data_IF_984708192428
#
_entry.id   IF_984708192428
#
_cell.length_a   1.000
_cell.length_b   1.000
_cell.length_c   1.000
_cell.angle_alpha   90.00
_cell.angle_beta   90.00
_cell.angle_gamma   90.00
#
_symmetry.space_group_name_H-M   'P 1'
#
loop_
_entity.id
_entity.type
_entity.pdbx_description
1 polymer ?
#
# COMPACT_ATOMS: atom_id res chain seq x y z
N UNK A 1 -26.10 1.33 16.08
CA UNK A 1 -25.25 0.75 15.22
C UNK A 1 -24.02 1.05 16.45
N UNK A 2 -22.50 0.45 16.66
CA UNK A 2 -21.69 0.94 17.39
C UNK A 2 -20.65 0.92 16.24
N UNK A 3 -20.42 2.75 16.41
CA UNK A 3 -19.11 3.24 15.53
C UNK A 3 -17.76 2.82 15.27
N UNK A 4 -17.04 2.72 14.20
CA UNK A 4 -15.73 1.51 14.19
C UNK A 4 -15.04 2.81 13.26
N UNK A 5 -13.95 2.53 14.32
CA UNK A 5 -12.67 3.43 13.55
C UNK A 5 -10.92 2.56 13.31
N UNK A 6 -11.35 2.48 12.28
CA UNK A 6 -10.16 1.45 11.20
C UNK A 6 -8.92 2.09 10.94
N UNK A 7 -8.12 1.69 11.76
CA UNK A 7 -6.47 2.54 11.37
C UNK A 7 -6.39 1.16 10.40
N UNK A 8 -5.55 1.97 9.23
CA UNK A 8 -4.64 0.50 8.41
C UNK A 8 -3.07 1.48 8.29
N UNK A 9 -2.01 1.00 8.99
CA UNK A 9 -0.78 1.51 9.27
C UNK A 9 -0.15 0.62 8.97
N UNK A 10 0.16 -0.20 7.60
CA UNK A 10 1.03 -1.24 7.41
C UNK A 10 2.57 -0.83 6.91
N UNK A 11 3.18 -2.00 7.72
CA UNK A 11 4.51 -1.77 8.03
C UNK A 11 5.02 -1.30 9.60
N UNK A 12 4.04 -1.16 10.34
CA UNK A 12 4.07 -0.59 11.73
C UNK A 12 4.92 -1.63 12.54
N UNK A 13 4.75 -2.59 12.90
CA UNK A 13 5.43 -4.29 13.03
C UNK A 13 6.36 -4.69 12.82
N UNK A 14 6.49 -4.05 11.20
CA UNK A 14 7.81 -4.28 10.58
C UNK A 14 9.35 -3.58 11.23
N UNK A 15 8.65 -2.46 11.80
CA UNK A 15 10.00 -1.58 12.00
C UNK A 15 11.21 -2.35 12.69
N UNK A 16 12.20 -1.59 12.05
CA UNK A 16 13.55 -2.34 12.74
C UNK A 16 14.04 -1.47 13.96
N UNK A 17 13.32 -2.23 15.34
CA UNK A 17 13.44 -1.35 16.08
C UNK A 17 14.38 -1.08 17.37
N UNK A 18 15.38 -2.08 17.10
CA UNK A 18 17.08 -2.19 17.96
C UNK A 18 17.28 -1.20 17.02
N UNK A 19 17.40 -0.88 15.79
CA UNK A 19 18.01 0.59 15.37
C UNK A 19 17.82 1.90 15.93
N UNK A 20 16.53 1.84 17.10
CA UNK A 20 15.98 3.05 17.52
C UNK A 20 16.92 4.31 18.65
N UNK A 21 16.19 5.13 18.65
CA UNK A 21 17.22 5.70 19.84
C UNK A 21 16.45 4.96 21.13
N UNK A 22 17.08 4.93 22.08
CA UNK A 22 16.45 4.86 23.80
C UNK A 22 15.85 5.50 24.02
N UNK A 23 14.57 5.17 24.64
CA UNK A 23 13.79 5.60 24.88
C UNK A 23 12.38 6.27 24.29
N UNK A 24 13.17 6.08 22.62
CA UNK A 24 11.99 6.56 21.95
C UNK A 24 10.37 6.28 21.87
N UNK A 25 10.38 4.74 21.83
CA UNK A 25 8.74 4.31 21.56
C UNK A 25 8.46 4.93 22.83
N UNK A 26 8.77 4.82 24.30
CA UNK A 26 8.35 4.94 25.50
C UNK A 26 7.94 6.07 25.62
N UNK A 27 8.46 7.36 25.17
CA UNK A 27 8.47 8.54 25.76
C UNK A 27 7.70 9.24 24.26
N UNK A 28 7.78 9.08 23.25
CA UNK A 28 7.01 10.20 22.16
C UNK A 28 6.25 9.68 21.61
N UNK A 29 5.54 8.20 21.89
CA UNK A 29 4.91 7.66 21.05
C UNK A 29 3.21 7.29 22.06
N UNK A 30 2.92 7.79 22.70
CA UNK A 30 1.87 7.88 23.94
C UNK A 30 0.76 6.87 23.68
N UNK A 31 0.04 7.74 22.40
CA UNK A 31 -1.32 7.08 21.93
C UNK A 31 -1.21 6.18 21.60
N UNK A 32 0.07 6.00 20.64
CA UNK A 32 0.32 4.24 20.10
C UNK A 32 0.49 3.16 20.98
N UNK A 33 0.99 3.68 22.04
CA UNK A 33 1.61 2.57 23.68
C UNK A 33 0.04 3.05 24.23
N UNK A 34 -0.56 3.25 24.64
CA UNK A 34 -2.04 3.26 24.77
C UNK A 34 -3.12 2.38 23.93
N UNK A 35 -2.82 2.37 22.89
CA UNK A 35 -3.96 1.62 22.23
C UNK A 35 -3.09 0.05 21.94
N UNK A 36 -1.51 -0.29 22.15
CA UNK A 36 -1.01 -1.38 22.53
C UNK A 36 -1.61 -1.68 23.61
N UNK A 37 -1.54 -1.59 24.88
CA UNK A 37 -1.89 -1.52 26.30
C UNK A 37 -2.93 -2.13 26.48
N UNK A 38 -4.27 -1.35 25.74
CA UNK A 38 -5.53 -1.52 25.96
C UNK A 38 -6.30 -2.30 25.03
N UNK A 39 -5.74 -2.58 23.71
CA UNK A 39 -6.45 -3.79 22.97
C UNK A 39 -6.15 -5.12 23.30
N UNK A 40 -7.03 -6.11 22.72
CA UNK A 40 -6.31 -7.40 22.61
C UNK A 40 -6.46 -7.60 20.95
N UNK A 41 -5.41 -8.44 21.10
CA UNK A 41 -4.96 -9.26 19.52
C UNK A 41 -5.91 -10.00 19.03
N UNK A 42 -5.95 -9.90 17.84
CA UNK A 42 -6.79 -10.88 17.09
C UNK A 42 -6.11 -11.46 15.64
N UNK A 43 -5.98 -13.24 15.71
CA UNK A 43 -5.46 -13.58 14.38
C UNK A 43 -6.11 -12.35 13.28
N UNK A 44 -4.88 -12.14 12.11
CA UNK A 44 -5.37 -11.91 11.27
C UNK A 44 -4.98 -12.99 9.68
N UNK A 45 -5.51 -12.96 8.80
CA UNK A 45 -5.12 -13.36 7.95
C UNK A 45 -4.80 -12.91 6.60
N UNK A 46 -5.12 -11.57 6.35
CA UNK A 46 -4.74 -10.47 5.76
C UNK A 46 -3.40 -9.85 5.91
N UNK A 47 -2.01 -10.21 5.26
CA UNK A 47 -0.82 -9.76 4.90
C UNK A 47 -0.52 -8.46 4.29
N UNK A 48 -1.52 -8.17 3.59
CA UNK A 48 -1.55 -7.03 2.57
C UNK A 48 -2.73 -6.30 3.30
N UNK A 49 -2.08 -4.89 2.27
CA UNK A 49 -2.94 -3.50 3.17
C UNK A 49 -4.69 -3.77 2.03
N UNK A 50 -4.48 -3.96 0.81
CA UNK A 50 -5.37 -3.97 -0.32
C UNK A 50 -6.30 -4.96 0.29
N UNK A 51 -6.24 -6.06 0.48
CA UNK A 51 -7.34 -6.86 1.42
C UNK A 51 -7.46 -6.43 2.89
N UNK A 52 -6.96 -5.99 3.35
CA UNK A 52 -7.38 -5.06 4.58
C UNK A 52 -8.53 -4.15 4.29
N UNK A 53 -8.13 -3.14 3.24
CA UNK A 53 -9.13 -2.29 2.80
C UNK A 53 -10.03 -3.16 2.09
N UNK A 54 -10.12 -3.78 1.28
CA UNK A 54 -11.25 -4.44 0.38
C UNK A 54 -12.62 -4.92 1.70
N UNK A 55 -11.72 -5.62 2.90
CA UNK A 55 -11.93 -6.42 3.59
C UNK A 55 -13.24 -4.81 4.37
N UNK A 56 -12.44 -4.08 4.99
CA UNK A 56 -13.05 -2.26 5.63
C UNK A 56 -14.23 -2.54 4.25
N UNK A 57 -14.56 -2.46 3.23
CA UNK A 57 -15.28 -1.91 2.26
C UNK A 57 -16.51 -2.89 2.17
N UNK A 58 -16.12 -4.11 2.70
CA UNK A 58 -17.35 -5.45 2.43
C UNK A 58 -16.80 -5.93 0.90
N UNK A 59 -16.09 -6.21 0.16
CA UNK A 59 -15.42 -6.72 -0.78
C UNK A 59 -15.17 -8.27 -0.65
N UNK A 60 -15.93 -8.76 -0.68
CA UNK A 60 -15.52 -10.32 -0.28
C UNK A 60 -15.01 -11.18 -1.70
N UNK A 61 -13.62 -11.44 -1.23
CA UNK A 61 -13.09 -12.31 -2.28
C UNK A 61 -12.15 -11.29 -3.20
N UNK A 62 -11.94 -10.28 -3.08
CA UNK A 62 -11.04 -9.37 -3.80
C UNK A 62 -10.10 -9.47 -2.97
N UNK A 63 -8.70 -9.70 -3.76
CA UNK A 63 -7.51 -9.69 -2.87
C UNK A 63 -6.71 -8.40 -4.05
N UNK A 64 -7.04 -7.55 -4.48
CA UNK A 64 -6.62 -6.75 -4.72
C UNK A 64 -7.33 -5.18 -5.30
N UNK A 65 -6.93 -4.08 -5.41
CA UNK A 65 -8.17 -2.41 -5.69
C UNK A 65 -8.22 -2.38 -6.97
N UNK A 66 -9.17 -1.90 -7.54
CA UNK A 66 -9.14 -1.66 -8.93
C UNK A 66 -8.40 -0.39 -9.13
N UNK A 67 -7.16 0.15 -8.71
CA UNK A 67 -6.87 1.38 -8.54
C UNK A 67 -6.73 1.99 -10.21
N UNK A 68 -6.27 1.30 -11.16
CA UNK A 68 -6.20 1.32 -12.69
C UNK A 68 -8.18 2.33 -12.78
N UNK A 69 -8.50 1.59 -12.33
CA UNK A 69 -9.86 2.12 -13.30
C UNK A 69 -10.54 3.76 -12.46
N UNK A 70 -9.48 3.93 -11.45
CA UNK A 70 -9.69 5.41 -10.81
C UNK A 70 -9.18 6.41 -12.18
N UNK A 71 -8.36 6.09 -12.93
CA UNK A 71 -7.82 6.70 -14.17
C UNK A 71 -8.89 6.74 -15.72
N UNK A 72 -9.38 6.11 -15.37
CA UNK A 72 -10.36 5.73 -16.52
C UNK A 72 -11.72 6.18 -17.34
N UNK A 73 -12.15 6.81 -17.86
CA UNK A 73 -13.45 7.34 -17.92
C UNK A 73 -14.33 6.63 -19.48
N UNK A 74 -15.54 6.91 -19.27
CA UNK A 74 -16.33 6.61 -20.45
C UNK A 74 -16.60 5.09 -20.51
N UNK A 75 -16.15 4.63 -22.01
CA UNK A 75 -16.50 3.36 -22.74
C UNK A 75 -15.31 2.39 -21.84
N UNK A 76 -14.32 3.13 -21.31
CA UNK A 76 -12.89 1.92 -21.43
C UNK A 76 -13.34 1.45 -19.78
N UNK A 77 -13.77 1.71 -18.89
CA UNK A 77 -15.01 1.40 -18.12
C UNK A 77 -15.12 -0.02 -17.78
N UNK A 78 -15.64 0.09 -19.04
CA UNK A 78 -16.32 -1.38 -19.14
C UNK A 78 -15.12 -2.61 -19.65
N UNK A 79 -14.07 -2.15 -19.63
CA UNK A 79 -12.96 -3.64 -19.61
C UNK A 79 -12.18 -3.52 -19.06
N UNK A 80 -12.35 -3.60 -17.55
CA UNK A 80 -11.59 -3.22 -16.25
C UNK A 80 -9.85 -4.34 -16.49
N UNK A 81 -10.38 -5.24 -16.85
CA UNK A 81 -9.49 -5.67 -16.96
C UNK A 81 -8.17 -5.66 -17.82
N UNK A 82 -8.24 -4.78 -18.89
CA UNK A 82 -7.51 -4.22 -19.90
C UNK A 82 -6.31 -2.64 -19.24
N UNK A 83 -6.33 -2.58 -17.97
CA UNK A 83 -6.02 -1.31 -17.63
C UNK A 83 -5.28 -1.67 -16.45
N UNK A 84 -4.38 -1.24 -16.28
CA UNK A 84 -3.25 -1.25 -15.27
C UNK A 84 -2.52 -0.43 -14.66
N UNK A 85 -1.89 -0.01 -13.28
CA UNK A 85 -0.61 0.91 -13.40
C UNK A 85 0.01 0.22 -13.42
N UNK A 86 1.35 0.68 -13.75
CA UNK A 86 3.02 0.29 -13.99
C UNK A 86 3.86 1.08 -13.29
N UNK A 87 4.50 0.71 -13.41
CA UNK A 87 6.21 1.36 -12.63
C UNK A 87 7.43 0.14 -12.51
N UNK A 88 8.47 1.13 -13.48
CA UNK A 88 9.68 0.75 -13.14
C UNK A 88 9.87 0.17 -12.02
N UNK A 89 10.96 -0.76 -12.06
CA UNK A 89 11.59 -1.72 -11.13
C UNK A 89 12.96 -2.29 -11.23
N UNK A 90 13.61 -2.61 -10.25
CA UNK A 90 14.82 -3.44 -10.65
C UNK A 90 14.38 -5.07 -10.30
N UNK A 91 14.31 -5.89 -10.86
CA UNK A 91 13.84 -7.47 -10.15
C UNK A 91 15.60 -8.26 -10.39
N UNK A 92 16.13 -7.78 -9.17
CA UNK A 92 16.84 -8.87 -8.92
C UNK A 92 16.46 -10.36 -8.31
N UNK A 93 17.75 -11.31 -9.56
CA UNK A 93 17.64 -12.25 -9.63
C UNK A 93 18.26 -13.14 -8.03
N UNK A 94 17.49 -13.74 -7.94
CA UNK A 94 17.68 -15.06 -6.86
C UNK A 94 17.76 -16.17 -6.90
N UNK A 95 18.70 -17.24 -6.64
CA UNK A 95 18.47 -18.31 -6.88
C UNK A 95 17.72 -19.35 -7.45
N UNK A 96 16.49 -18.72 -6.71
CA UNK A 96 14.71 -19.60 -7.23
C UNK A 96 13.52 -19.00 -7.44
N UNK A 97 14.02 -17.32 -7.42
CA UNK A 97 13.25 -16.54 -7.56
C UNK A 97 13.65 -15.05 -8.18
N UNK A 98 13.08 -13.41 -8.54
CA UNK A 98 13.30 -12.59 -8.21
C UNK A 98 12.72 -11.73 -7.32
N UNK A 99 13.25 -11.05 -6.45
CA UNK A 99 13.12 -9.85 -5.66
C UNK A 99 12.49 -8.43 -6.37
N UNK A 100 11.46 -7.70 -5.69
CA UNK A 100 11.28 -6.57 -5.94
C UNK A 100 11.93 -5.58 -5.61
N UNK A 101 12.66 -5.26 -6.26
CA UNK A 101 13.88 -3.98 -5.62
C UNK A 101 13.18 -2.34 -6.28
N UNK A 102 13.12 -1.25 -5.41
CA UNK A 102 12.42 -0.36 -5.67
C UNK A 102 13.57 0.58 -6.35
N UNK A 103 13.58 1.28 -6.99
CA UNK A 103 14.72 2.12 -7.70
C UNK A 103 14.45 3.65 -6.57
N UNK A 104 14.87 4.50 -6.23
CA UNK A 104 15.51 5.26 -5.32
C UNK A 104 14.23 6.33 -6.14
N UNK A 105 13.86 7.10 -5.10
CA UNK A 105 13.25 8.39 -5.83
C UNK A 105 14.53 9.82 -5.97
N UNK A 106 14.73 10.01 -7.70
CA UNK A 106 15.84 11.00 -7.76
C UNK A 106 15.69 11.05 -9.27
N UNK A 107 15.78 12.08 -9.75
CA UNK A 107 15.86 12.62 -10.77
C UNK A 107 15.96 12.51 -11.94
N UNK A 108 17.28 11.09 -11.98
CA UNK A 108 18.28 10.32 -12.85
C UNK A 108 16.92 9.02 -13.42
N UNK A 109 16.58 8.77 -11.88
CA UNK A 109 15.76 8.07 -12.23
C UNK A 109 14.73 7.74 -12.78
N UNK A 110 14.15 8.90 -12.64
CA UNK A 110 12.86 9.61 -12.95
C UNK A 110 13.02 9.48 -15.07
N UNK A 111 13.68 10.31 -15.03
CA UNK A 111 14.31 10.83 -16.94
C UNK A 111 14.78 9.49 -16.96
N UNK A 112 15.58 8.19 -16.62
CA UNK A 112 15.90 7.13 -17.10
C UNK A 112 14.85 6.09 -17.59
N UNK A 113 13.73 6.35 -16.53
CA UNK A 113 12.91 5.39 -16.87
C UNK A 113 11.38 5.82 -17.64
N UNK A 114 11.40 7.37 -17.77
CA UNK A 114 10.46 7.80 -18.73
C UNK A 114 10.97 7.74 -20.33
N UNK A 115 12.29 7.87 -20.63
CA UNK A 115 13.11 7.24 -21.74
C UNK A 115 12.93 5.93 -22.01
N UNK A 116 12.87 4.97 -20.99
CA UNK A 116 12.17 3.73 -21.06
C UNK A 116 10.97 3.47 -21.77
N UNK A 117 9.91 4.02 -21.02
CA UNK A 117 8.84 3.92 -21.62
C UNK A 117 8.40 4.32 -22.58
N UNK A 118 9.08 5.43 -22.84
CA UNK A 118 8.48 6.24 -24.23
C UNK A 118 8.96 4.92 -25.42
N UNK A 119 10.04 4.36 -24.83
CA UNK A 119 10.66 3.69 -26.31
C UNK A 119 10.06 2.18 -26.64
N UNK A 120 9.28 1.80 -25.04
CA UNK A 120 8.40 0.92 -24.70
C UNK A 120 7.01 0.66 -25.58
N UNK A 121 6.78 2.35 -25.26
CA UNK A 121 5.70 2.46 -26.08
C UNK A 121 5.33 2.28 -27.80
N UNK A 122 6.63 3.18 -28.31
CA UNK A 122 7.11 3.11 -29.40
C UNK A 122 7.23 1.30 -29.97
N UNK A 123 7.89 0.56 -29.09
CA UNK A 123 8.11 -0.72 -29.75
C UNK A 123 6.72 -1.66 -29.39
N UNK A 124 6.20 -1.70 -28.12
CA UNK A 124 4.51 -2.02 -28.49
C UNK A 124 3.48 -1.90 -28.35
N UNK A 125 3.49 -0.52 -29.31
CA UNK A 125 2.49 -0.08 -29.43
C UNK A 125 1.39 -0.52 -30.62
N UNK A 126 1.40 -1.63 -30.74
CA UNK A 126 0.39 -2.72 -31.45
C UNK A 126 -0.33 -3.13 -30.29
N UNK A 127 0.11 -3.28 -28.99
CA UNK A 127 0.17 -4.42 -27.97
C UNK A 127 -0.43 -3.74 -26.89
N UNK A 128 -0.24 -2.69 -26.60
CA UNK A 128 -0.32 -1.68 -25.43
C UNK A 128 -0.55 -0.08 -25.40
N UNK A 129 -0.59 0.65 -25.03
CA UNK A 129 -0.63 1.91 -24.82
C UNK A 129 -0.31 2.12 -23.41
N UNK A 130 0.90 2.85 -23.08
CA UNK A 130 1.26 3.46 -22.03
C UNK A 130 1.33 4.99 -21.50
N UNK A 131 0.12 5.81 -20.48
CA UNK A 131 0.20 6.83 -20.66
C UNK A 131 0.95 7.54 -19.01
N UNK A 132 1.69 8.36 -18.96
CA UNK A 132 2.32 8.88 -18.15
C UNK A 132 1.25 9.22 -16.95
N UNK A 133 1.07 9.34 -16.10
CA UNK A 133 0.44 9.96 -15.10
C UNK A 133 1.55 10.72 -13.91
N UNK A 134 2.70 10.83 -13.88
CA UNK A 134 3.56 11.89 -12.74
C UNK A 134 4.29 10.54 -11.99
N UNK A 135 5.17 11.17 -11.39
CA UNK A 135 5.85 10.92 -10.37
C UNK A 135 6.60 9.26 -10.72
N UNK A 136 6.51 8.83 -12.02
CA UNK A 136 7.08 7.84 -12.20
C UNK A 136 5.98 6.40 -12.24
N UNK A 137 4.55 6.89 -12.37
CA UNK A 137 3.61 6.49 -11.94
C UNK A 137 2.71 6.57 -13.74
N UNK A 138 2.43 5.19 -14.31
CA UNK A 138 2.17 5.25 -15.95
C UNK A 138 0.62 4.14 -15.94
N UNK A 139 -0.22 4.54 -16.35
CA UNK A 139 -1.55 3.65 -17.07
C UNK A 139 -1.38 3.01 -17.97
N UNK A 140 -1.46 1.74 -18.10
CA UNK A 140 -0.92 0.40 -19.69
C UNK A 140 -2.43 0.54 -19.36
N UNK A 141 -2.88 0.79 -20.72
CA UNK A 141 -4.09 0.00 -21.79
C UNK A 141 -3.63 -1.52 -22.67
N UNK A 142 -3.71 -2.44 -22.20
CA UNK A 142 -3.54 -3.90 -23.48
C UNK A 142 -4.69 -3.67 -24.54
N UNK A 143 -4.38 -3.76 -25.35
CA UNK A 143 -4.56 -4.31 -26.76
C UNK A 143 -5.58 -5.35 -27.03
N UNK A 144 -5.24 -6.94 -26.81
CA UNK A 144 -5.57 -7.80 -27.32
C UNK A 144 -5.69 -8.67 -26.26
N UNK A 145 -5.39 -8.51 -25.25
CA UNK A 145 -5.20 -9.84 -24.07
C UNK A 145 -5.85 -8.82 -22.69
N UNK A 146 -6.46 -9.68 -21.50
CA UNK A 146 -6.92 -8.78 -20.27
C UNK A 146 -5.32 -9.38 -19.27
N UNK A 147 -4.92 -8.14 -18.54
CA UNK A 147 -4.29 -8.59 -17.28
C UNK A 147 -4.97 -9.46 -16.43
N UNK A 148 -4.10 -10.59 -15.81
CA UNK A 148 -4.72 -10.64 -14.40
C UNK A 148 -4.99 -9.87 -12.98
N UNK A 149 -5.74 -9.75 -12.48
CA UNK A 149 -6.43 -9.20 -10.84
C UNK A 149 -5.69 -9.64 -9.84
N UNK A 150 -4.53 -10.14 -9.52
CA UNK A 150 -3.66 -10.73 -8.76
C UNK A 150 -2.46 -10.00 -8.47
N UNK A 151 -2.22 -9.32 -8.91
CA UNK A 151 -0.81 -8.40 -9.01
C UNK A 151 -1.27 -7.15 -7.66
N UNK A 152 -0.30 -7.64 -6.94
CA UNK A 152 -0.60 -6.71 -5.47
C UNK A 152 -0.18 -5.16 -5.58
N UNK A 153 -0.06 -4.28 -4.79
CA UNK A 153 0.12 -2.99 -5.10
C UNK A 153 1.85 -3.24 -4.70
N UNK A 154 2.57 -2.14 -5.64
CA UNK A 154 3.79 -1.87 -5.69
C UNK A 154 4.27 -2.02 -4.56
N UNK A 155 3.52 -1.21 -3.36
CA UNK A 155 4.23 -1.20 -2.35
C UNK A 155 4.18 -2.26 -1.64
N UNK A 156 3.27 -3.23 -1.68
CA UNK A 156 3.11 -4.38 -1.04
C UNK A 156 3.91 -5.28 -1.52
N UNK A 157 5.00 -5.05 -3.02
CA UNK A 157 5.50 -6.04 -3.34
C UNK A 157 7.12 -6.03 -2.62
N UNK A 158 7.49 -4.56 -2.36
CA UNK A 158 9.14 -4.26 -2.71
C UNK A 158 9.68 -5.00 -1.32
N UNK A 159 11.08 -6.35 -1.55
CA UNK A 159 11.79 -6.75 -0.86
C UNK A 159 10.64 -8.25 -1.08
N UNK A 160 9.68 -8.58 -1.69
CA UNK A 160 8.96 -9.47 -1.98
C UNK A 160 9.46 -10.25 -3.15
N UNK A 161 9.27 -11.90 -3.19
CA UNK A 161 9.22 -12.68 -4.69
C UNK A 161 8.15 -12.61 -5.46
N UNK A 162 8.70 -12.29 -6.79
CA UNK A 162 7.69 -11.83 -7.31
C UNK A 162 7.07 -13.18 -8.35
N UNK A 163 8.05 -14.15 -8.06
CA UNK A 163 7.36 -15.60 -8.98
C UNK A 163 6.25 -15.92 -7.59
N UNK A 164 5.20 -15.31 -6.61
CA UNK A 164 4.32 -15.78 -5.54
C UNK A 164 3.40 -15.35 -6.08
N UNK A 165 3.44 -14.35 -7.61
CA UNK A 165 2.07 -14.19 -8.17
C UNK A 165 2.28 -14.28 -9.73
N UNK A 166 2.91 -14.65 -9.69
CA UNK A 166 2.65 -15.47 -11.46
C UNK A 166 1.81 -17.16 -11.32
N UNK A 167 0.84 -16.09 -11.97
CA UNK A 167 -0.98 -17.21 -12.42
C UNK A 167 -0.41 -18.33 -13.62
N UNK A 168 -0.95 -19.33 -13.07
CA UNK A 168 -0.26 -20.31 -14.24
C UNK A 168 -1.34 -20.77 -14.89
N UNK A 169 -2.22 -20.01 -15.64
CA UNK A 169 -3.35 -19.59 -16.09
C UNK A 169 -3.21 -20.21 -17.68
N UNK A 170 -3.68 -20.89 -18.31
CA UNK A 170 -3.99 -20.89 -19.37
C UNK A 170 -4.43 -19.29 -20.57
N UNK A 171 -5.44 -18.74 -19.60
CA UNK A 171 -6.14 -17.20 -20.18
C UNK A 171 -4.77 -16.40 -19.51
N UNK A 172 -3.91 -16.48 -18.69
CA UNK A 172 -2.73 -15.71 -18.70
C UNK A 172 -2.11 -15.14 -19.03
N UNK A 173 -1.70 -16.38 -19.82
CA UNK A 173 -0.09 -16.72 -21.11
C UNK A 173 -0.21 -15.79 -22.08
N UNK A 174 -1.24 -14.89 -22.47
CA UNK A 174 -0.69 -13.93 -23.75
C UNK A 174 -0.23 -12.74 -22.97
N UNK A 175 -0.93 -12.72 -21.91
CA UNK A 175 -0.22 -11.29 -21.24
C UNK A 175 1.19 -11.77 -20.49
N UNK A 176 1.00 -12.74 -20.09
CA UNK A 176 3.44 -13.46 -19.45
C UNK A 176 3.91 -13.31 -20.71
N UNK A 177 3.60 -13.94 -21.67
CA UNK A 177 4.68 -13.38 -22.91
C UNK A 177 4.70 -12.06 -23.11
N UNK A 178 3.80 -10.97 -23.47
CA UNK A 178 3.78 -9.70 -23.25
C UNK A 178 4.93 -8.87 -22.10
N UNK A 179 4.79 -9.80 -21.19
CA UNK A 179 5.56 -9.30 -19.59
C UNK A 179 7.44 -9.70 -20.10
N UNK A 180 7.06 -10.89 -20.28
CA UNK A 180 8.45 -11.30 -20.61
C UNK A 180 9.43 -10.42 -22.05
N UNK A 181 8.81 -10.18 -23.21
CA UNK A 181 9.19 -9.67 -24.12
C UNK A 181 9.74 -7.93 -23.87
N UNK A 182 8.30 -7.40 -23.15
CA UNK A 182 8.70 -6.40 -21.98
C UNK A 182 10.48 -6.01 -21.46
N UNK A 183 10.28 -6.96 -20.36
CA UNK A 183 11.54 -7.16 -19.72
C UNK A 183 12.74 -7.92 -20.73
N UNK A 184 12.42 -8.33 -21.79
CA UNK A 184 13.20 -8.74 -22.20
C UNK A 184 14.34 -7.22 -23.35
N UNK A 185 13.27 -6.86 -23.56
CA UNK A 185 13.33 -5.47 -24.22
C UNK A 185 14.37 -4.72 -23.56
N UNK A 186 13.76 -4.38 -21.99
CA UNK A 186 14.45 -2.85 -21.46
C UNK A 186 15.88 -3.82 -20.80
N UNK A 187 15.99 -5.32 -20.34
CA UNK A 187 17.24 -5.93 -20.20
C UNK A 187 18.35 -5.35 -21.23
N UNK A 188 17.99 -5.43 -22.43
CA UNK A 188 18.91 -4.75 -23.88
C UNK A 188 19.47 -3.45 -23.69
N UNK A 189 18.52 -2.94 -22.74
CA UNK A 189 18.30 -1.37 -23.40
C UNK A 189 19.92 -0.48 -22.73
N UNK A 190 20.04 0.16 -23.76
CA UNK A 190 21.07 1.05 -24.10
C UNK A 190 21.12 2.18 -22.60
N UNK A 191 20.31 2.42 -21.72
CA UNK A 191 20.33 3.23 -20.58
C UNK A 191 20.80 1.92 -19.47
N UNK A 192 20.37 1.06 -19.41
CA UNK A 192 21.25 0.01 -18.75
C UNK A 192 22.65 -0.44 -18.41
N UNK A 193 23.24 -0.19 -19.77
CA UNK A 193 24.51 -0.35 -19.72
C UNK A 193 25.27 1.10 -19.35
N UNK A 194 24.80 2.21 -19.11
CA UNK A 194 25.26 3.75 -18.96
C UNK A 194 25.19 3.67 -17.19
N UNK A 195 23.72 3.12 -16.93
CA UNK A 195 23.57 3.35 -15.30
C UNK A 195 24.28 2.00 -14.45
N UNK A 196 25.03 1.05 -15.07
CA UNK A 196 26.16 0.14 -14.43
C UNK A 196 27.22 0.56 -14.38
N UNK A 197 27.56 1.29 -15.13
CA UNK A 197 28.98 2.48 -15.14
C UNK A 197 29.06 3.05 -14.04
N UNK A 198 27.97 3.83 -13.50
CA UNK A 198 27.34 5.08 -12.39
C UNK A 198 27.44 4.28 -11.61
N UNK A 199 27.54 3.00 -11.44
CA UNK A 199 26.69 2.11 -10.52
C UNK A 199 25.46 2.38 -10.18
N UNK A 200 24.61 2.78 -10.98
CA UNK A 200 22.92 2.61 -10.59
C UNK A 200 22.31 0.91 -10.94
N UNK A 201 21.36 0.76 -10.09
CA UNK A 201 20.63 -0.52 -10.26
C UNK A 201 19.61 -0.65 -11.56
N UNK A 202 20.05 -1.48 -12.57
CA UNK A 202 19.44 -1.33 -14.24
C UNK A 202 17.79 -1.17 -13.94
N UNK A 203 17.24 -0.41 -14.78
CA UNK A 203 15.22 -0.61 -15.01
C UNK A 203 15.44 -1.93 -15.60
N UNK A 204 14.89 -2.93 -15.16
CA UNK A 204 15.07 -4.16 -15.92
C UNK A 204 13.72 -4.84 -15.99
N UNK A 205 12.66 -4.46 -15.31
CA UNK A 205 11.21 -4.86 -15.23
C UNK A 205 10.14 -3.61 -15.25
N UNK A 206 8.81 -3.84 -15.55
CA UNK A 206 8.00 -3.34 -14.76
C UNK A 206 7.41 -4.01 -13.72
N UNK A 207 6.35 -3.59 -12.76
CA UNK A 207 5.65 -4.02 -11.71
C UNK A 207 4.39 -3.10 -11.77
N UNK A 208 3.23 -4.20 -12.14
CA UNK A 208 1.85 -3.58 -12.55
C UNK A 208 0.80 -4.13 -11.32
N UNK A 209 -0.26 -3.23 -11.17
CA UNK A 209 -1.29 -3.57 -10.40
C UNK A 209 -2.74 -2.89 -10.72
N UNK A 210 -3.49 -2.88 -10.36
CA UNK A 210 -4.39 -2.18 -10.01
C UNK A 210 -5.68 -2.48 -11.23
N UNK A 211 -5.81 -3.76 -11.71
CA UNK A 211 -6.51 -4.29 -12.64
C UNK A 211 -8.15 -4.76 -11.64
N UNK A 212 -8.92 -4.76 -12.40
CA UNK A 212 -9.95 -5.28 -11.92
C UNK A 212 -11.02 -4.58 -11.92
N UNK A 213 -12.50 -4.55 -11.51
CA UNK A 213 -13.57 -4.00 -11.95
C UNK A 213 -13.74 -3.24 -10.67
N UNK A 214 -14.33 -1.85 -11.01
CA UNK A 214 -14.83 -0.89 -9.58
C UNK A 214 -16.17 -1.74 -8.96
N UNK A 215 -15.84 -1.35 -7.93
CA UNK A 215 -17.13 -2.91 -6.91
C UNK A 215 -18.17 -1.74 -6.76
N UNK A 216 -19.14 -1.93 -6.70
CA UNK A 216 -20.31 -0.97 -6.40
C UNK A 216 -20.42 -1.08 -5.21
N UNK A 217 -20.88 -0.33 -4.35
CA UNK A 217 -21.05 0.10 -3.07
C UNK A 217 -22.36 0.61 -2.75
N UNK A 218 -23.06 -0.12 -1.99
CA UNK A 218 -24.26 -0.05 -1.73
C UNK A 218 -23.96 1.56 -0.22
N UNK A 219 -24.61 2.63 -0.25
CA UNK A 219 -24.59 3.71 0.79
C UNK A 219 -23.67 3.52 2.11
N UNK A 220 -22.94 2.96 2.05
CA UNK A 220 -21.64 2.49 3.59
C UNK A 220 -21.38 3.67 3.92
N UNK A 221 -21.77 4.80 5.06
CA UNK A 221 -21.57 5.72 5.60
C UNK A 221 -20.42 5.14 6.26
N UNK A 222 -19.01 5.19 5.18
CA UNK A 222 -17.27 4.88 5.85
C UNK A 222 -16.65 6.48 4.98
N UNK A 223 -16.34 7.21 6.02
CA UNK A 223 -15.32 8.63 5.47
C UNK A 223 -13.82 7.68 5.71
N UNK A 224 -13.31 8.30 4.54
CA UNK A 224 -11.93 7.76 4.64
C UNK A 224 -11.12 9.01 5.14
N UNK A 225 -10.21 8.72 5.81
CA UNK A 225 -9.08 9.78 5.63
C UNK A 225 -7.75 9.09 5.51
N UNK A 226 -7.01 10.00 4.05
CA UNK A 226 -5.75 9.51 4.22
C UNK A 226 -5.24 10.65 2.91
N UNK A 227 -3.69 10.62 2.74
CA UNK A 227 -3.19 11.94 2.22
C UNK A 227 -2.56 10.85 0.61
N UNK A 228 -2.04 9.87 0.54
CA UNK A 228 -2.04 8.89 -0.39
C UNK A 228 -2.52 9.16 -1.80
N UNK A 229 -2.05 9.59 -3.19
CA UNK A 229 -2.82 9.96 -3.94
C UNK A 229 -3.39 8.95 -4.85
N UNK A 230 -3.27 7.56 -4.79
CA UNK A 230 -4.21 6.63 -5.42
C UNK A 230 -5.11 6.16 -4.73
N UNK A 231 -5.38 6.32 -3.56
CA UNK A 231 -6.55 5.86 -2.41
C UNK A 231 -7.85 7.26 -2.67
N UNK A 232 -6.90 8.16 -2.74
CA UNK A 232 -7.75 9.59 -2.61
C UNK A 232 -8.50 9.60 -4.02
N UNK A 233 -7.46 9.11 -5.21
CA UNK A 233 -8.58 9.22 -6.56
C UNK A 233 -9.88 7.92 -6.28
N UNK A 234 -8.91 6.81 -5.96
CA UNK A 234 -9.77 5.64 -5.83
C UNK A 234 -11.20 5.72 -5.13
N UNK A 235 -11.52 6.53 -3.83
CA UNK A 235 -12.27 7.06 -3.16
C UNK A 235 -13.03 7.87 -3.91
N UNK A 236 -12.80 8.80 -5.02
CA UNK A 236 -13.72 9.60 -5.74
C UNK A 236 -13.91 8.59 -6.74
N UNK A 237 -13.68 7.64 -7.27
CA UNK A 237 -13.73 6.89 -8.24
C UNK A 237 -14.91 6.26 -8.05
N UNK A 238 -15.01 5.67 -6.65
CA UNK A 238 -16.18 4.94 -6.25
C UNK A 238 -17.22 5.94 -5.01
N UNK A 239 -17.20 7.08 -5.19
CA UNK A 239 -18.10 7.91 -4.65
C UNK A 239 -17.86 8.03 -3.02
N UNK A 240 -16.79 7.23 -2.85
CA UNK A 240 -16.63 7.23 -1.24
C UNK A 240 -15.90 9.08 -0.45
N UNK A 241 -16.61 9.90 0.08
CA UNK A 241 -16.10 10.86 0.77
C UNK A 241 -14.49 10.29 1.78
N UNK A 242 -13.92 11.68 1.37
CA UNK A 242 -12.40 11.16 1.54
C UNK A 242 -11.93 13.18 1.92
N UNK A 243 -10.40 12.45 2.94
CA UNK A 243 -10.37 13.70 4.01
C UNK A 243 -8.94 13.51 3.69
N UNK A 244 -8.54 14.34 4.18
CA UNK A 244 -6.53 14.25 4.64
C UNK A 244 -6.60 13.78 6.17
N UNK A 245 -5.40 13.45 6.46
CA UNK A 245 -4.92 12.72 7.58
C UNK A 245 -5.76 13.37 8.39
N UNK A 246 -4.84 14.85 8.50
CA UNK A 246 -4.86 16.22 9.64
C UNK A 246 -6.45 16.41 10.02
N UNK A 247 -7.54 16.50 9.16
CA UNK A 247 -8.67 16.32 10.00
C UNK A 247 -9.46 15.32 10.41
N UNK A 248 -8.76 14.17 10.87
CA UNK A 248 -9.40 13.17 11.36
C UNK A 248 -10.04 13.46 13.03
N UNK A 249 -9.35 14.63 13.15
CA UNK A 249 -9.68 15.53 14.47
C UNK A 249 -11.14 15.90 14.52
N UNK A 250 -12.10 16.14 12.81
CA UNK A 250 -13.16 16.78 13.07
C UNK A 250 -13.78 16.02 12.24
N UNK A 251 -13.76 14.03 12.67
CA UNK A 251 -14.65 13.50 12.26
C UNK A 251 -15.82 13.58 13.08
N UNK A 252 -17.01 13.11 12.69
CA UNK A 252 -18.30 12.87 13.12
C UNK A 252 -18.10 11.58 14.17
N UNK A 253 -18.87 11.23 15.22
CA UNK A 253 -18.94 10.91 16.12
C UNK A 253 -19.63 9.28 15.92
N UNK A 254 -20.85 9.76 14.81
CA UNK A 254 -21.68 8.88 14.44
C UNK A 254 -21.46 8.33 12.85
N UNK A 255 -20.03 8.18 12.56
CA UNK A 255 -19.68 7.69 11.04
C UNK A 255 -19.11 6.91 11.87
N UNK A 256 -18.50 5.68 10.84
CA UNK A 256 -17.28 4.84 10.72
C UNK A 256 -16.29 5.60 9.85
N UNK A 257 -15.15 5.40 10.14
CA UNK A 257 -14.23 5.82 9.46
C UNK A 257 -13.15 4.67 9.10
N UNK A 258 -12.18 4.86 8.21
CA UNK A 258 -11.36 4.40 7.18
C UNK A 258 -10.24 5.02 7.66
N UNK A 259 -9.00 4.46 8.26
CA UNK A 259 -7.82 5.97 8.17
C UNK A 259 -6.88 4.78 7.56
N UNK A 260 -6.29 5.91 6.22
CA UNK A 260 -5.32 4.60 5.87
C UNK A 260 -3.69 5.07 5.54
N UNK A 261 -2.89 4.87 6.50
CA UNK A 261 -1.37 5.55 6.20
C UNK A 261 -0.54 4.58 5.69
N UNK A 262 0.12 4.82 4.27
CA UNK A 262 1.12 4.49 3.25
C UNK A 262 2.72 4.94 3.69
N UNK A 263 2.75 5.94 4.53
CA UNK A 263 4.14 6.43 4.87
C UNK A 263 5.30 5.67 5.34
N UNK A 264 4.69 4.69 6.18
CA UNK A 264 5.13 3.97 6.91
C UNK A 264 6.02 3.07 5.99
N UNK A 265 5.06 2.22 5.10
CA UNK A 265 5.65 1.60 4.22
C UNK A 265 6.98 1.61 3.13
N UNK A 266 6.41 3.02 2.81
CA UNK A 266 7.15 3.74 1.78
C UNK A 266 8.47 3.57 2.58
N UNK A 267 8.84 4.70 3.29
CA UNK A 267 9.86 4.98 4.74
C UNK A 267 10.49 3.55 4.64
N UNK A 268 10.38 2.52 4.98
CA UNK A 268 10.60 1.02 5.28
C UNK A 268 11.90 0.74 4.39
N UNK A 269 12.06 0.94 3.20
CA UNK A 269 12.14 1.01 1.77
C UNK A 269 13.33 1.56 1.72
N UNK A 270 13.44 2.20 1.74
CA UNK A 270 14.40 3.82 1.16
C UNK A 270 15.27 4.52 2.66
N UNK A 271 14.68 4.69 3.96
CA UNK A 271 15.03 5.61 4.81
C UNK A 271 15.62 5.09 6.02
N UNK A 272 16.43 5.93 6.36
CA UNK A 272 17.09 5.98 7.70
C UNK A 272 16.05 5.40 8.79
N UNK A 273 16.99 5.11 10.18
CA UNK A 273 15.83 4.06 11.31
C UNK A 273 15.40 6.01 12.35
N UNK A 274 16.42 7.38 11.87
CA UNK A 274 16.00 8.34 12.27
C UNK A 274 14.16 8.91 11.47
N UNK A 275 14.59 8.62 10.01
CA UNK A 275 13.09 9.38 9.47
C UNK A 275 12.14 7.93 9.84
N UNK A 276 12.45 7.48 9.66
CA UNK A 276 11.28 6.33 10.65
C UNK A 276 10.65 6.51 11.73
N UNK A 277 11.84 7.31 12.83
CA UNK A 277 11.29 7.76 13.78
C UNK A 277 10.56 9.14 14.00
N UNK A 278 10.97 9.77 12.90
CA UNK A 278 10.26 11.45 12.69
C UNK A 278 8.43 11.04 11.81
N UNK A 279 8.51 10.01 10.88
CA UNK A 279 7.31 9.18 10.70
C UNK A 279 6.63 8.59 11.56
N UNK A 280 6.82 8.13 12.32
CA UNK A 280 6.01 7.93 13.38
C UNK A 280 5.51 8.78 14.18
N UNK A 281 6.50 9.84 14.79
CA UNK A 281 6.09 11.59 15.69
C UNK A 281 5.08 11.69 14.55
N UNK A 282 5.16 12.10 13.46
CA UNK A 282 3.93 12.34 12.71
C UNK A 282 2.64 11.77 13.06
N UNK A 283 2.59 10.38 12.98
CA UNK A 283 1.65 9.27 12.85
C UNK A 283 1.29 9.26 14.55
N UNK A 284 1.91 9.68 15.13
CA UNK A 284 1.38 9.73 16.61
C UNK A 284 0.61 11.14 17.00
N UNK A 285 0.87 12.30 16.00
CA UNK A 285 -0.01 13.35 16.37
C UNK A 285 -1.17 13.55 15.26
N UNK A 286 -0.71 13.10 13.88
CA UNK A 286 -2.30 13.11 12.66
C UNK A 286 -2.93 12.34 12.57
N UNK A 287 -2.48 11.06 13.45
CA UNK A 287 -3.49 9.41 13.32
C UNK A 287 -4.10 8.92 15.15
N UNK A 288 -2.84 8.39 15.94
CA UNK A 288 -2.57 7.87 17.09
C UNK A 288 -3.34 8.87 17.76
N UNK A 289 -3.20 10.16 18.21
CA UNK A 289 -3.50 11.11 19.22
C UNK A 289 -5.14 11.54 18.78
N UNK A 290 -5.49 11.57 17.86
CA UNK A 290 -6.53 12.06 17.21
C UNK A 290 -7.58 10.93 17.07
N UNK A 291 -7.30 9.59 16.84
CA UNK A 291 -7.97 8.50 17.00
C UNK A 291 -8.33 7.80 18.80
N UNK A 292 -7.35 8.31 19.34
CA UNK A 292 -7.62 8.25 20.90
C UNK A 292 -8.77 8.88 21.71
N UNK A 293 -8.56 10.39 21.03
CA UNK A 293 -9.52 11.12 21.37
C UNK A 293 -11.07 10.92 21.19
N UNK A 294 -11.09 10.30 20.01
CA UNK A 294 -12.08 9.99 19.38
C UNK A 294 -12.94 8.83 19.65
N UNK A 295 -12.04 7.76 20.40
CA UNK A 295 -12.38 6.34 20.82
C UNK A 295 -13.27 7.04 22.33
N UNK A 296 -12.35 7.80 23.35
CA UNK A 296 -12.51 7.98 24.18
C UNK A 296 -14.21 8.65 24.93
N UNK A 297 -14.57 9.67 23.69
CA UNK A 297 -15.00 10.56 23.30
C UNK A 297 -16.69 9.62 23.08
N UNK A 298 -16.43 8.82 22.36
CA UNK A 298 -17.41 8.05 21.79
C UNK A 298 -17.75 6.78 22.18
N UNK A 299 -18.70 6.17 21.74
CA UNK A 299 -18.43 4.57 22.05
C UNK A 299 -18.50 3.73 20.43
N UNK A 300 -17.55 3.99 20.25
CA UNK A 300 -16.65 3.84 18.91
C UNK A 300 -15.89 2.25 19.55
N UNK A 301 -15.46 1.17 18.67
CA UNK A 301 -14.52 0.50 18.51
C UNK A 301 -13.38 1.01 17.29
N UNK A 302 -12.46 0.71 18.53
CA UNK A 302 -11.09 1.19 17.38
C UNK A 302 -10.28 -0.25 17.04
N UNK A 303 -9.95 -0.25 15.53
CA UNK A 303 -9.69 -1.44 15.50
C UNK A 303 -7.74 -0.82 14.79
N UNK A 304 -6.31 -1.74 14.74
CA UNK A 304 -5.27 -1.21 14.34
C UNK A 304 -4.62 -2.55 13.41
N UNK A 305 -4.75 -2.17 11.90
CA UNK A 305 -4.05 -3.29 11.25
C UNK A 305 -3.31 -2.74 10.62
N UNK A 306 -2.25 -3.95 10.71
CA UNK A 306 -0.42 -3.59 10.15
C UNK A 306 -0.06 -4.05 8.95
N UNK A 307 -1.02 -4.53 8.14
CA UNK A 307 -0.98 -5.70 7.21
C UNK A 307 0.09 -6.99 7.94
N UNK A 308 -0.64 -7.53 9.26
CA UNK A 308 0.47 -8.46 9.97
C UNK A 308 -0.07 -10.00 10.31
N UNK A 309 -0.04 -10.66 11.17
CA UNK A 309 -0.58 -11.55 11.17
C UNK A 309 -1.96 -11.63 12.53
N UNK A 310 -1.45 -9.92 12.75
CA UNK A 310 -2.34 -9.85 13.60
C UNK A 310 -3.14 -8.34 13.78
N UNK A 311 -4.49 -8.64 14.46
CA UNK A 311 -5.10 -7.26 13.91
C UNK A 311 -5.07 -6.80 15.85
N UNK A 312 -4.99 -5.48 16.23
CA UNK A 312 -5.47 -4.87 17.38
C UNK A 312 -6.73 -4.29 17.53
N UNK A 313 -7.23 -5.14 18.74
CA UNK A 313 -9.23 -4.07 19.06
C UNK A 313 -9.49 -3.72 20.58
N UNK A 314 -9.88 -2.51 20.73
CA UNK A 314 -10.40 -1.99 21.50
C UNK A 314 -11.66 -1.56 21.59
N UNK A 315 -12.57 -2.24 22.44
CA UNK A 315 -13.71 -2.62 22.61
C UNK A 315 -14.17 -1.06 23.02
N UNK A 316 -15.08 -0.65 23.09
CA UNK A 316 -15.67 0.62 24.31
C UNK A 316 -15.66 0.65 25.45
N UNK A 317 -15.55 -1.09 25.71
CA UNK A 317 -14.92 -1.36 27.43
C UNK A 317 -13.17 -0.99 27.86
N UNK A 318 -12.43 -1.22 26.66
CA UNK A 318 -11.29 -0.84 26.33
C UNK A 318 -10.95 -0.01 27.24
N UNK A 319 -11.52 1.29 27.50
CA UNK A 319 -11.10 2.39 27.87
C UNK A 319 -11.33 2.06 29.61
N UNK A 320 -11.91 1.87 30.23
CA UNK A 320 -11.94 1.16 31.57
C UNK A 320 -10.47 0.49 32.28
N UNK A 321 -9.58 0.01 31.28
CA UNK A 321 -8.55 -0.76 31.28
C UNK A 321 -7.16 -0.05 32.02
N UNK A 322 -7.68 0.80 32.74
CA UNK A 322 -6.83 1.77 33.42
C UNK A 322 -5.69 0.87 34.12
N UNK A 323 -5.71 -0.19 34.85
CA UNK A 323 -4.72 -1.11 35.43
C UNK A 323 -3.76 -1.86 34.87
N UNK A 324 -3.69 -1.63 33.28
CA UNK A 324 -2.71 -2.46 32.35
C UNK A 324 -2.04 -1.07 32.01
N UNK A 325 -0.55 -1.91 32.06
CA UNK A 325 0.75 -1.29 32.26
C UNK A 325 1.20 -0.83 30.63
N UNK A 326 1.53 0.65 30.24
CA UNK A 326 1.98 1.14 29.11
C UNK A 326 2.94 -0.35 28.49
N UNK A 327 2.46 -0.20 27.37
CA UNK A 327 3.11 -1.15 26.44
C UNK A 327 3.73 -0.61 25.08
N UNK A 328 5.12 -0.60 25.02
CA UNK A 328 5.51 0.02 23.56
C UNK A 328 5.68 -1.19 22.52
N UNK A 329 5.85 -1.20 21.08
CA UNK A 329 6.32 -2.13 20.06
C UNK A 329 7.29 -3.09 20.22
N UNK A 330 8.27 -2.83 21.06
CA UNK A 330 8.91 -3.89 21.22
C UNK A 330 8.71 -4.92 22.60
N UNK A 331 8.22 -4.37 23.78
CA UNK A 331 6.94 -5.55 24.45
C UNK A 331 6.08 -6.03 24.19
N UNK A 332 5.59 -5.46 22.78
CA UNK A 332 4.59 -6.22 21.62
C UNK A 332 4.77 -7.28 21.21
N UNK A 333 6.22 -6.45 20.49
CA UNK A 333 6.58 -8.06 19.82
C UNK A 333 7.15 -9.26 20.56
N UNK A 334 7.71 -9.02 21.82
CA UNK A 334 8.13 -10.21 22.47
C UNK A 334 7.05 -10.99 22.91
N UNK A 335 5.75 -10.26 23.30
CA UNK A 335 5.05 -11.06 24.00
C UNK A 335 4.26 -11.52 22.79
N UNK A 336 4.61 -11.29 21.30
CA UNK A 336 3.55 -12.33 20.64
C UNK A 336 4.97 -13.71 20.06
N UNK A 337 5.82 -13.23 20.45
CA UNK A 337 6.62 -14.57 20.08
C UNK A 337 7.09 -15.71 21.15
N UNK A 338 6.18 -15.42 22.67
CA UNK A 338 6.05 -16.41 23.69
C UNK A 338 4.69 -17.22 23.53
#
# INVERSE_FOLDING_TARGET
MSTQIDLVIPGLFNLPLEEFAPNFLASNLPALNQILAYSNSMPNVQTDFESIIADSLGLTGSQTLPFAQAYVEGEAVKEPHRYLLCRTIHLKADMHSALVVPLESSRANEDDSSIILEDLQAFFRDDCDLTPLGSGLWLMRLKHCGASDCYPHYLSMIGRKANQFIEQSKQALPWYQLMNEMQMFMHQHSINQNRLTTGLLPINSLWFWGAGQKPKFDDNKVQWFCDDAQLSRLADSINIDHQPLNQLSQMKSDENSLVIDLSLLEALKSSSSEDLQVKLEVLEETVFKPAMVLFRSSRASLQLRAAHHLDLIMTPLSKYKIWRSSKNLISFGQAEME
#
